data_IF_577858804112
#
_entry.id   IF_577858804112
#
_cell.length_a   1.000
_cell.length_b   1.000
_cell.length_c   1.000
_cell.angle_alpha   90.00
_cell.angle_beta   90.00
_cell.angle_gamma   90.00
#
_symmetry.space_group_name_H-M   'P 1'
#
loop_
_entity.id
_entity.type
_entity.pdbx_description
1 polymer ?
#
# COMPACT_ATOMS: atom_id res chain seq x y z
N UNK A 1 -1.86 -6.30 -18.98
CA UNK A 1 -1.06 -5.09 -18.72
C UNK A 1 -1.72 -4.80 -17.20
N UNK A 2 -2.57 -4.17 -16.63
CA UNK A 2 -2.89 -3.71 -15.46
C UNK A 2 -2.26 -4.29 -14.29
N UNK A 3 -2.93 -5.37 -14.38
CA UNK A 3 -2.89 -6.57 -13.49
C UNK A 3 -0.94 -6.40 -12.89
N UNK A 4 -0.30 -6.66 -14.45
CA UNK A 4 1.03 -6.89 -13.80
C UNK A 4 1.69 -5.47 -13.32
N UNK A 5 1.25 -4.39 -14.02
CA UNK A 5 1.45 -2.61 -13.47
C UNK A 5 1.11 -3.28 -12.06
N UNK A 6 0.16 -3.23 -11.38
CA UNK A 6 -0.35 -3.20 -10.07
C UNK A 6 0.77 -3.95 -9.34
N UNK A 7 0.83 -5.58 -9.90
CA UNK A 7 2.36 -6.57 -9.54
C UNK A 7 3.23 -5.44 -9.16
N UNK A 8 3.75 -5.00 -10.05
CA UNK A 8 5.30 -3.74 -10.27
C UNK A 8 5.10 -2.76 -9.15
N UNK A 9 4.14 -1.89 -8.59
CA UNK A 9 3.88 -1.22 -7.95
C UNK A 9 3.82 -1.43 -6.79
N UNK A 10 3.01 -2.67 -6.43
CA UNK A 10 2.91 -3.56 -5.14
C UNK A 10 4.25 -3.61 -4.70
N UNK A 11 5.08 -4.47 -5.58
CA UNK A 11 6.27 -4.92 -5.06
C UNK A 11 7.40 -3.80 -4.75
N UNK A 12 7.03 -2.87 -5.61
CA UNK A 12 8.24 -1.56 -5.47
C UNK A 12 7.75 -0.81 -4.01
N UNK A 13 6.58 -0.75 -4.32
CA UNK A 13 5.92 -0.54 -2.40
C UNK A 13 6.37 -0.92 -1.07
N UNK A 14 6.72 -2.36 -1.57
CA UNK A 14 6.82 -2.90 -0.34
C UNK A 14 8.36 -3.28 0.31
N UNK A 15 8.85 -2.83 -0.67
CA UNK A 15 11.08 -3.06 -0.69
C UNK A 15 10.61 -1.53 0.29
N UNK A 16 10.22 -0.24 -0.33
CA UNK A 16 10.11 0.89 0.38
C UNK A 16 9.98 1.19 1.58
N UNK A 17 8.12 0.04 1.85
CA UNK A 17 7.87 -0.10 3.55
C UNK A 17 8.78 -0.69 4.51
N UNK A 18 9.50 -1.53 4.01
CA UNK A 18 10.51 -2.45 5.05
C UNK A 18 11.59 -1.47 4.90
N UNK A 19 12.00 -0.83 4.38
CA UNK A 19 13.12 0.01 4.62
C UNK A 19 13.10 1.23 5.96
N UNK A 20 11.27 1.32 6.02
CA UNK A 20 10.99 2.53 6.58
C UNK A 20 10.39 2.32 8.50
N UNK A 21 10.56 0.87 8.26
CA UNK A 21 9.68 -0.18 9.48
C UNK A 21 10.47 -0.79 10.30
N UNK A 22 11.23 -1.52 9.87
CA UNK A 22 12.42 -2.50 10.69
C UNK A 22 12.63 -1.99 12.25
N UNK A 23 12.51 -0.57 12.51
CA UNK A 23 12.91 0.15 14.17
C UNK A 23 11.38 -0.02 14.54
N UNK A 24 10.57 0.75 14.00
CA UNK A 24 8.80 1.03 14.70
C UNK A 24 8.18 -0.10 14.68
N UNK A 25 7.82 -1.09 13.58
CA UNK A 25 7.17 -1.69 13.05
C UNK A 25 7.42 -3.02 14.33
N UNK A 26 8.74 -3.48 14.24
CA UNK A 26 9.20 -4.52 15.11
C UNK A 26 8.73 -4.46 16.73
N UNK A 27 9.00 -3.37 16.93
CA UNK A 27 8.29 -2.89 18.39
C UNK A 27 7.10 -2.42 19.06
N UNK A 28 6.27 -1.65 18.02
CA UNK A 28 5.08 -1.94 18.01
C UNK A 28 4.50 -3.02 17.92
N UNK A 29 4.97 -4.27 17.19
CA UNK A 29 4.32 -5.05 16.55
C UNK A 29 4.15 -6.25 18.54
N UNK A 30 5.10 -6.03 18.76
CA UNK A 30 5.64 -6.99 20.46
C UNK A 30 4.11 -6.78 21.65
N UNK A 31 4.06 -5.40 21.45
CA UNK A 31 3.48 -4.60 22.74
C UNK A 31 2.03 -5.06 22.35
N UNK A 32 0.66 -4.62 21.31
CA UNK A 32 -0.38 -5.36 21.36
C UNK A 32 -0.50 -6.60 19.66
N UNK A 33 -1.18 -7.37 19.97
CA UNK A 33 -1.53 -8.46 19.23
C UNK A 33 -2.58 -7.70 18.05
N UNK A 34 -2.37 -6.70 18.01
CA UNK A 34 -4.31 -5.92 17.45
C UNK A 34 -3.67 -5.12 16.21
N UNK A 35 -2.57 -3.80 16.64
CA UNK A 35 -2.44 -3.29 15.41
C UNK A 35 -1.24 -3.47 14.53
N UNK A 36 -0.86 -4.79 13.86
CA UNK A 36 -0.45 -5.58 12.65
C UNK A 36 -1.35 -5.42 11.65
N UNK A 37 -2.93 -5.23 11.83
CA UNK A 37 -4.01 -4.89 10.79
C UNK A 37 -3.73 -4.15 9.66
N UNK A 38 -3.37 -2.81 10.20
CA UNK A 38 -3.10 -1.50 9.30
C UNK A 38 -1.52 -1.86 8.72
N UNK A 39 -0.44 -2.65 9.34
CA UNK A 39 0.47 -2.41 8.46
C UNK A 39 0.39 -3.92 7.55
N UNK A 40 -0.20 -4.63 8.03
CA UNK A 40 -0.88 -6.01 6.86
C UNK A 40 -1.54 -5.34 5.47
N UNK A 41 -2.00 -4.70 6.11
CA UNK A 41 -3.41 -4.27 4.70
C UNK A 41 -3.54 -3.48 3.85
N UNK A 42 -2.05 -2.83 3.05
CA UNK A 42 -1.34 -2.52 1.77
C UNK A 42 -1.46 -3.92 0.89
N UNK A 43 -0.93 -4.81 2.17
CA UNK A 43 -0.54 -6.33 1.58
C UNK A 43 -1.60 -7.06 1.24
N UNK A 44 -2.75 -6.70 1.82
CA UNK A 44 -4.11 -7.10 1.57
C UNK A 44 -4.58 -6.90 0.34
N UNK A 45 -3.92 -5.78 -0.65
CA UNK A 45 -4.61 -5.06 -1.63
C UNK A 45 -4.72 -6.49 -2.99
N UNK A 46 -3.58 -7.10 -2.95
CA UNK A 46 -3.43 -8.54 -3.47
C UNK A 46 -5.00 -9.34 -3.82
N UNK A 47 -5.93 -9.22 -2.84
CA UNK A 47 -7.28 -9.73 -3.12
C UNK A 47 -8.43 -8.91 -3.82
N UNK A 48 -7.66 -8.03 -4.74
CA UNK A 48 -8.44 -7.45 -5.93
C UNK A 48 -8.11 -8.80 -7.00
N UNK A 49 -6.94 -9.83 -6.78
CA UNK A 49 -7.02 -10.72 -8.44
C UNK A 49 -7.97 -12.04 -8.21
N UNK A 50 -8.87 -11.79 -6.86
CA UNK A 50 -9.84 -12.73 -6.97
C UNK A 50 -10.98 -12.49 -7.89
N UNK A 51 -11.62 -13.79 -8.43
CA UNK A 51 -13.20 -13.25 -9.17
C UNK A 51 -14.31 -13.36 -8.48
N UNK A 52 -14.01 -12.44 -6.93
CA UNK A 52 -15.06 -12.45 -6.29
C UNK A 52 -15.26 -10.99 -5.91
N UNK A 53 -16.81 -10.06 -6.27
CA UNK A 53 -16.70 -9.54 -6.12
C UNK A 53 -16.51 -8.91 -4.63
N UNK A 54 -16.87 -9.59 -3.83
CA UNK A 54 -16.54 -9.35 -2.19
C UNK A 54 -15.11 -8.94 -1.90
N UNK A 55 -14.05 -10.18 -2.76
CA UNK A 55 -12.69 -9.79 -2.49
C UNK A 55 -11.97 -8.11 -3.26
N UNK A 56 -12.54 -8.18 -4.42
CA UNK A 56 -12.50 -7.14 -5.03
C UNK A 56 -12.45 -5.84 -3.93
N UNK A 57 -13.55 -5.66 -3.82
CA UNK A 57 -14.26 -4.79 -2.69
C UNK A 57 -13.10 -4.30 -1.17
N UNK A 58 -13.04 -5.68 -1.25
CA UNK A 58 -12.51 -6.22 0.31
C UNK A 58 -10.32 -5.12 0.15
N UNK A 59 -10.28 -6.18 -0.68
CA UNK A 59 -8.95 -5.91 -1.30
C UNK A 59 -8.54 -4.35 -1.63
N UNK A 60 -9.56 -3.45 -2.11
CA UNK A 60 -9.35 -2.18 -2.65
C UNK A 60 -9.48 -1.27 -1.83
N UNK A 61 -10.71 -1.38 -0.48
CA UNK A 61 -10.61 -0.87 1.17
C UNK A 61 -9.10 -0.82 1.69
N UNK A 62 -8.33 -2.32 1.66
CA UNK A 62 -7.75 -2.57 1.82
C UNK A 62 -5.90 -1.90 1.97
N UNK A 63 -6.51 -1.70 0.53
CA UNK A 63 -5.15 -0.22 -0.30
C UNK A 63 -5.39 0.66 -0.15
N UNK A 64 -6.78 1.29 0.92
CA UNK A 64 -6.64 2.83 0.96
C UNK A 64 -6.34 2.93 2.04
N UNK A 65 -5.22 2.15 2.82
CA UNK A 65 -4.88 2.13 3.95
C UNK A 65 -3.40 2.63 3.66
N UNK A 66 -2.95 2.48 2.62
CA UNK A 66 -1.63 3.02 2.19
C UNK A 66 -1.60 4.46 2.41
N UNK A 67 -3.12 5.19 2.05
CA UNK A 67 -2.96 6.82 2.62
C UNK A 67 -2.57 7.22 3.69
N UNK A 68 -3.07 6.84 4.86
CA UNK A 68 -2.33 6.66 6.29
C UNK A 68 -0.82 6.65 6.12
N UNK A 69 -0.17 5.72 5.87
CA UNK A 69 1.12 5.74 5.41
C UNK A 69 1.66 7.05 4.34
N UNK A 70 1.02 7.54 3.94
CA UNK A 70 1.23 8.44 2.84
C UNK A 70 1.48 9.48 3.52
N UNK A 71 0.16 10.23 4.26
CA UNK A 71 0.27 11.38 5.44
C UNK A 71 1.54 11.48 6.41
N UNK A 72 1.37 9.68 6.91
CA UNK A 72 2.20 9.86 8.14
C UNK A 72 4.05 10.48 7.66
N UNK A 73 4.19 9.72 6.40
CA UNK A 73 5.39 10.14 5.68
C UNK A 73 5.37 11.54 5.59
N UNK A 74 4.38 12.12 4.71
CA UNK A 74 4.23 13.68 4.49
C UNK A 74 4.57 14.49 5.80
N UNK A 75 4.16 13.62 6.84
CA UNK A 75 4.72 14.91 8.06
C UNK A 75 6.24 14.19 8.93
N UNK A 76 6.10 13.25 8.82
CA UNK A 76 7.65 12.64 9.08
C UNK A 76 8.67 13.97 8.05
N UNK A 77 8.28 14.03 6.99
CA UNK A 77 9.82 14.10 6.18
C UNK A 77 10.36 15.78 7.29
N UNK A 78 9.34 16.58 7.17
CA UNK A 78 10.18 18.00 7.59
C UNK A 78 11.02 16.91 9.11
N UNK A 79 10.26 16.62 9.78
CA UNK A 79 10.89 16.46 10.62
C UNK A 79 12.16 15.95 10.97
N UNK A 80 12.10 14.98 10.11
CA UNK A 80 13.58 13.77 9.76
C UNK A 80 14.42 14.72 9.26
N UNK A 81 14.36 15.51 8.01
CA UNK A 81 15.38 16.51 7.52
C UNK A 81 16.20 17.34 9.38
N UNK A 82 15.17 17.79 9.97
CA UNK A 82 15.71 17.93 11.40
C UNK A 82 16.86 16.85 12.35
N UNK A 83 16.20 15.66 11.79
CA UNK A 83 17.09 14.91 13.01
C UNK A 83 17.33 13.53 12.51
N UNK A 84 18.47 13.94 12.34
CA UNK A 84 19.80 12.88 11.25
C UNK A 84 18.84 11.52 11.05
N UNK A 85 17.58 11.18 10.55
CA UNK A 85 17.31 9.48 10.45
C UNK A 85 18.10 8.80 9.74
N UNK A 86 17.78 7.21 9.55
CA UNK A 86 18.69 6.32 9.13
C UNK A 86 18.30 5.84 7.56
N UNK A 87 17.13 6.55 6.84
CA UNK A 87 17.00 6.56 5.88
C UNK A 87 17.52 7.53 5.16
N UNK A 88 17.95 7.40 3.74
CA UNK A 88 18.59 8.19 3.09
C UNK A 88 16.92 9.18 2.25
N UNK A 89 17.67 10.06 1.75
CA UNK A 89 16.63 11.13 1.24
C UNK A 89 15.93 10.69 -0.19
N UNK A 90 16.75 10.24 -1.01
CA UNK A 90 16.41 9.66 -2.30
C UNK A 90 15.56 7.81 -1.87
N UNK A 91 16.07 7.63 -0.67
CA UNK A 91 14.40 5.95 -0.42
C UNK A 91 13.28 6.87 0.41
N UNK A 92 13.43 7.63 0.79
CA UNK A 92 12.22 8.37 1.48
C UNK A 92 11.78 8.96 0.23
N UNK A 93 11.94 9.47 -0.51
CA UNK A 93 11.06 10.21 -1.81
C UNK A 93 10.76 8.82 -2.67
N UNK A 94 11.50 8.02 -2.97
CA UNK A 94 11.01 6.57 -3.48
C UNK A 94 9.64 6.03 -2.33
N UNK A 95 10.18 6.04 -0.99
CA UNK A 95 8.89 5.74 -0.67
C UNK A 95 7.61 6.77 -0.47
N UNK A 96 7.38 7.57 -0.69
CA UNK A 96 6.16 8.52 -0.94
C UNK A 96 5.77 8.28 -2.46
N UNK A 97 6.86 8.24 -3.39
CA UNK A 97 6.24 8.05 -4.40
C UNK A 97 5.57 6.26 -4.96
N UNK A 98 6.18 5.57 -4.38
CA UNK A 98 5.30 4.51 -4.36
C UNK A 98 4.23 4.20 -3.42
N UNK A 99 3.93 5.25 -2.54
CA UNK A 99 2.52 5.19 -1.70
C UNK A 99 1.40 6.16 -2.72
N UNK A 100 2.05 7.11 -3.78
CA UNK A 100 1.36 7.68 -4.38
C UNK A 100 0.78 6.55 -5.57
N UNK A 101 2.14 6.57 -5.96
CA UNK A 101 1.86 5.18 -7.58
C UNK A 101 1.00 4.32 -7.13
N UNK A 102 1.20 3.35 -5.95
CA UNK A 102 0.08 2.21 -5.26
C UNK A 102 -1.42 2.82 -5.44
N UNK A 103 -1.70 3.89 -4.51
CA UNK A 103 -3.09 4.52 -4.49
C UNK A 103 -3.53 4.35 -6.26
N UNK A 104 -2.79 5.27 -7.03
CA UNK A 104 -3.31 5.70 -8.43
C UNK A 104 -3.54 4.47 -9.22
N UNK A 105 -2.83 3.22 -8.69
CA UNK A 105 -2.79 1.85 -10.10
C UNK A 105 -3.48 1.18 -9.07
N UNK A 106 -4.10 0.89 -8.03
CA UNK A 106 -5.00 0.59 -7.31
C UNK A 106 -6.19 0.87 -7.41
N UNK A 107 -6.49 2.09 -7.54
CA UNK A 107 -7.77 2.50 -8.05
C UNK A 107 -8.15 2.13 -8.96
N UNK A 108 -7.47 2.05 -10.47
CA UNK A 108 -7.34 2.19 -11.93
C UNK A 108 -7.45 0.61 -11.57
N UNK A 109 -7.01 -0.09 -11.30
CA UNK A 109 -6.94 -1.61 -11.21
C UNK A 109 -8.45 -2.27 -10.66
N UNK A 110 -8.75 -1.54 -9.19
CA UNK A 110 -10.17 -1.84 -8.93
C UNK A 110 -11.51 -1.53 -9.83
N UNK A 111 -11.13 -0.25 -10.58
CA UNK A 111 -12.02 0.05 -11.40
C UNK A 111 -12.19 -0.51 -12.57
N UNK A 112 -11.34 -1.45 -13.09
CA UNK A 112 -11.08 -2.30 -14.24
C UNK A 112 -11.40 -3.96 -14.18
N UNK A 113 -11.57 -4.06 -12.74
CA UNK A 113 -11.69 -5.32 -12.23
C UNK A 113 -13.11 -5.25 -12.37
N UNK A 114 -13.79 -4.16 -11.50
CA UNK A 114 -15.02 -3.99 -11.60
C UNK A 114 -15.79 -3.99 -12.71
N UNK A 115 -15.38 -3.75 -13.82
CA UNK A 115 -15.91 -3.50 -15.04
C UNK A 115 -16.09 -5.04 -15.58
N UNK A 116 -14.94 -5.49 -15.76
CA UNK A 116 -14.66 -6.76 -16.35
C UNK A 116 -15.45 -7.47 -15.01
N UNK A 117 -15.90 -7.71 -13.85
CA UNK A 117 -16.75 -8.51 -13.38
C UNK A 117 -17.88 -8.26 -13.86
N UNK A 118 -18.63 -7.12 -14.37
CA UNK A 118 -19.70 -6.59 -14.43
C UNK A 118 -20.41 -7.09 -15.63
N UNK A 119 -19.66 -7.24 -16.80
CA UNK A 119 -19.37 -7.38 -18.15
C UNK A 119 -19.84 -9.13 -18.14
N UNK A 120 -18.89 -9.92 -17.41
CA UNK A 120 -19.12 -11.42 -16.94
C UNK A 120 -21.12 -12.05 -16.61
N UNK A 121 -21.29 -10.65 -15.80
CA UNK A 121 -22.66 -11.23 -15.00
C UNK A 121 -23.50 -10.84 -16.45
N UNK A 122 -23.69 -9.95 -17.17
CA UNK A 122 -24.31 -9.82 -17.95
C UNK A 122 -24.04 -10.51 -19.45
N UNK A 123 -23.68 -11.63 -19.94
CA UNK A 123 -23.18 -12.98 -20.58
C UNK A 123 -23.93 -14.13 -20.00
#
# INVERSE_FOLDING_TARGET
MMACTFLIVYVWLMKTLSLWGLEYIVVFSFFLLIPLLPFLAPFLGILMFFNNKKFIITGYLLSLTAAIYLVNAIKSYPIRIYMEGEMTDEQYLSLILSLVCYLFISTAFFIYRMRKLNYHLFK
#
